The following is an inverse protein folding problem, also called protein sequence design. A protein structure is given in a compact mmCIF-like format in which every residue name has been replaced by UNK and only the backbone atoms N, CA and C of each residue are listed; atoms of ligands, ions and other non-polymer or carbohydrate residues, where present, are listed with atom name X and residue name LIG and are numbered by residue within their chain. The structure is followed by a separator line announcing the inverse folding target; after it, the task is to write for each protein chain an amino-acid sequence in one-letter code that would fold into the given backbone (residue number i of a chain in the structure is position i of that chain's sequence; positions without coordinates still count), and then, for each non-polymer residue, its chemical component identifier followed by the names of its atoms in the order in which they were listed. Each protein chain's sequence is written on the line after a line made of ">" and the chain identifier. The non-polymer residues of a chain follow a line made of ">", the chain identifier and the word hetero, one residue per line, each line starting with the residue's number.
data_IF_336206285362
#
_entry.id   IF_336206285362
#
_cell.length_a   1.000
_cell.length_b   1.000
_cell.length_c   1.000
_cell.angle_alpha   90.00
_cell.angle_beta   90.00
_cell.angle_gamma   90.00
#
_symmetry.space_group_name_H-M   'P 1'
#
loop_
_entity.id
_entity.type
_entity.pdbx_description
1 polymer ?
#
# COMPACT_ATOMS: atom_id res chain seq x y z
N UNK A 1 42.77 14.78 21.14
CA UNK A 1 42.15 13.08 20.86
C UNK A 1 40.64 13.14 21.66
N UNK A 2 39.67 13.03 21.00
CA UNK A 2 38.54 12.43 21.49
C UNK A 2 37.08 12.64 21.36
N UNK A 3 36.14 11.89 21.25
CA UNK A 3 34.99 12.26 20.44
C UNK A 3 33.42 12.16 21.58
N UNK A 4 32.67 12.76 20.57
CA UNK A 4 31.45 12.54 21.44
C UNK A 4 30.85 13.47 22.64
N UNK A 5 29.65 14.39 22.59
CA UNK A 5 28.35 13.86 21.94
C UNK A 5 27.41 14.72 20.90
N UNK A 6 26.32 14.18 20.66
CA UNK A 6 25.69 14.97 19.64
C UNK A 6 24.31 15.32 20.51
N UNK A 7 23.85 16.66 19.87
CA UNK A 7 22.59 17.46 19.64
C UNK A 7 22.28 18.13 18.55
N UNK A 8 22.02 17.45 17.33
CA UNK A 8 21.62 18.17 16.29
C UNK A 8 19.80 18.02 16.47
N UNK A 9 19.45 18.91 16.77
CA UNK A 9 17.85 19.43 16.67
C UNK A 9 17.60 19.17 15.35
N UNK A 10 16.71 17.88 14.33
CA UNK A 10 15.88 18.10 13.30
C UNK A 10 14.52 18.80 13.54
N UNK A 11 14.55 20.17 12.76
CA UNK A 11 13.48 20.99 12.82
C UNK A 11 12.50 20.48 12.20
N UNK A 12 11.14 19.70 13.02
CA UNK A 12 10.08 19.72 12.96
C UNK A 12 9.50 21.12 12.23
N UNK A 13 9.06 21.76 10.96
CA UNK A 13 8.63 22.63 10.33
C UNK A 13 7.24 22.18 10.41
N UNK A 14 7.03 23.44 11.17
CA UNK A 14 5.26 23.58 11.09
C UNK A 14 5.02 24.00 10.19
N UNK A 15 4.52 23.85 9.48
CA UNK A 15 3.64 23.79 8.15
C UNK A 15 1.78 24.57 8.69
N UNK A 16 1.56 25.49 9.07
CA UNK A 16 -0.02 26.42 9.70
C UNK A 16 -1.24 25.80 8.86
N UNK A 17 -1.81 25.27 8.69
CA UNK A 17 -2.77 25.01 7.95
C UNK A 17 -3.82 26.46 8.61
N UNK A 18 -4.37 27.53 7.84
CA UNK A 18 -5.27 28.36 8.00
C UNK A 18 -7.02 28.01 7.99
N UNK A 19 -7.60 27.25 7.49
CA UNK A 19 -8.69 26.76 7.61
C UNK A 19 -8.95 25.12 8.90
N UNK A 20 -10.23 25.07 9.54
CA UNK A 20 -10.80 24.13 10.08
C UNK A 20 -11.41 22.99 9.04
N UNK A 21 -10.77 22.07 8.67
CA UNK A 21 -11.73 20.78 8.70
C UNK A 21 -10.69 19.60 8.79
N UNK A 22 -11.33 18.86 9.74
CA UNK A 22 -10.23 17.56 10.34
C UNK A 22 -9.02 17.03 9.72
N UNK A 23 -7.89 17.82 10.67
CA UNK A 23 -6.62 17.26 10.37
C UNK A 23 -6.52 16.43 10.46
N UNK A 24 -6.31 15.28 9.47
CA UNK A 24 -5.83 13.77 9.79
C UNK A 24 -4.24 14.06 10.01
N UNK A 25 -3.84 13.37 11.15
CA UNK A 25 -2.71 13.53 11.53
C UNK A 25 -2.03 12.40 11.11
N UNK A 26 -1.41 12.59 9.40
CA UNK A 26 -0.62 11.56 8.98
C UNK A 26 0.82 11.45 9.29
N UNK A 27 0.84 10.50 10.76
CA UNK A 27 2.91 10.41 11.04
C UNK A 27 2.91 9.64 9.77
N UNK A 28 3.69 10.02 9.38
CA UNK A 28 4.61 9.28 7.67
C UNK A 28 6.15 9.00 8.69
N UNK A 29 6.07 7.82 8.83
CA UNK A 29 7.57 7.25 9.58
C UNK A 29 8.18 7.40 8.53
N UNK A 30 9.21 8.25 8.14
CA UNK A 30 10.75 7.60 7.26
C UNK A 30 10.83 6.42 7.54
N UNK A 31 10.44 5.29 6.56
CA UNK A 31 10.94 4.17 7.28
C UNK A 31 9.48 2.82 6.51
N UNK A 32 8.95 3.13 5.86
CA UNK A 32 7.56 2.25 5.54
C UNK A 32 8.39 1.16 4.84
N UNK A 33 8.24 -0.12 5.29
CA UNK A 33 8.91 -1.67 4.72
C UNK A 33 7.76 -1.67 3.13
N UNK A 34 6.41 -0.69 3.04
CA UNK A 34 5.76 -1.30 2.18
C UNK A 34 5.38 0.24 1.70
N UNK A 35 5.21 -0.42 0.20
CA UNK A 35 4.57 0.26 -0.86
C UNK A 35 3.59 -0.13 -2.03
N UNK A 36 2.81 0.96 -3.06
CA UNK A 36 2.01 0.46 -3.72
C UNK A 36 2.64 0.82 -4.28
N UNK A 37 2.80 -0.09 -5.59
CA UNK A 37 2.98 -0.29 -7.00
C UNK A 37 1.98 -0.62 -8.14
N UNK A 38 1.93 0.25 -9.07
CA UNK A 38 0.81 0.10 -9.99
C UNK A 38 1.35 -1.00 -10.72
N UNK A 39 0.05 -2.09 -11.32
CA UNK A 39 0.03 -2.67 -12.28
C UNK A 39 -0.83 -3.37 -12.99
N UNK A 40 -0.86 -4.25 -13.46
CA UNK A 40 -2.09 -4.80 -14.52
C UNK A 40 -2.06 -6.10 -15.20
N UNK A 41 -3.27 -6.50 -15.62
CA UNK A 41 -3.69 -7.73 -15.91
C UNK A 41 -2.81 -8.87 -15.63
N UNK A 42 -2.76 -9.15 -13.96
CA UNK A 42 -2.49 -10.61 -13.45
C UNK A 42 -1.19 -10.30 -12.91
N UNK A 43 -0.35 -8.74 -13.27
CA UNK A 43 0.90 -9.08 -13.25
C UNK A 43 1.56 -8.23 -12.04
N UNK A 44 2.45 -8.74 -10.73
CA UNK A 44 2.76 -8.74 -9.91
C UNK A 44 4.11 -7.61 -10.27
N UNK A 45 4.85 -7.17 -9.07
CA UNK A 45 5.81 -6.63 -8.67
C UNK A 45 6.49 -7.33 -7.66
N UNK A 46 8.29 -7.40 -7.88
CA UNK A 46 9.07 -8.06 -7.10
C UNK A 46 8.69 -7.68 -5.56
N UNK A 47 8.82 -8.63 -4.46
CA UNK A 47 8.31 -7.91 -2.96
C UNK A 47 6.67 -8.38 -3.07
N UNK A 48 5.59 -8.84 -4.06
CA UNK A 48 4.22 -8.97 -3.76
C UNK A 48 3.67 -9.34 -2.44
N UNK A 49 3.18 -9.03 -1.55
CA UNK A 49 2.78 -9.75 -0.49
C UNK A 49 1.44 -10.46 -0.88
N UNK A 50 1.68 -11.94 -0.65
CA UNK A 50 0.64 -12.63 -0.69
C UNK A 50 -0.15 -12.64 0.44
N UNK A 51 -1.84 -12.12 0.17
CA UNK A 51 -2.66 -12.22 0.93
C UNK A 51 -3.29 -13.60 1.26
N UNK A 52 -2.90 -14.56 0.64
CA UNK A 52 -3.97 -16.19 1.09
C UNK A 52 -3.85 -16.66 -0.06
N UNK A 53 -4.96 -17.84 -0.37
CA UNK A 53 -4.65 -18.90 -1.49
C UNK A 53 -6.44 -18.79 -2.28
N UNK A 54 -6.66 -19.24 -3.56
CA UNK A 54 -8.12 -19.57 -3.55
C UNK A 54 -8.28 -21.39 -3.55
N UNK A 55 -9.43 -21.77 -3.68
CA UNK A 55 -10.03 -23.14 -3.29
C UNK A 55 -8.68 -24.12 -4.07
N UNK A 56 -8.43 -23.49 -5.15
CA UNK A 56 -7.36 -24.54 -6.26
C UNK A 56 -5.80 -24.39 -5.81
N UNK A 57 -5.43 -23.53 -4.50
CA UNK A 57 -4.43 -23.57 -4.22
C UNK A 57 -3.58 -22.47 -4.73
N UNK A 58 -3.94 -22.02 -5.84
CA UNK A 58 -3.56 -20.80 -6.35
C UNK A 58 -3.24 -19.37 -5.34
N UNK A 59 -1.71 -19.11 -5.20
CA UNK A 59 -1.57 -17.84 -4.45
C UNK A 59 -2.46 -16.21 -4.62
N UNK A 60 -3.50 -15.23 -3.85
CA UNK A 60 -3.91 -14.49 -3.89
C UNK A 60 -2.81 -13.02 -3.25
N UNK A 61 -2.91 -12.55 -4.17
CA UNK A 61 -1.53 -10.84 -3.66
C UNK A 61 -3.12 -9.89 -3.32
N UNK A 62 -2.25 -8.94 -2.57
CA UNK A 62 -2.92 -8.07 -1.80
C UNK A 62 -3.08 -6.73 -2.85
N UNK A 63 -3.80 -6.19 -3.55
CA UNK A 63 -3.97 -5.32 -4.08
C UNK A 63 -5.03 -3.92 -3.95
N UNK A 64 -4.91 -2.71 -4.10
CA UNK A 64 -5.92 -1.94 -4.59
C UNK A 64 -5.87 -0.90 -5.83
N UNK A 65 -7.78 -0.69 -5.63
CA UNK A 65 -7.97 0.43 -6.78
C UNK A 65 -8.78 1.50 -6.34
N UNK A 66 -9.09 2.90 -7.25
CA UNK A 66 -9.80 3.24 -6.98
C UNK A 66 -11.56 2.64 -7.26
N UNK A 67 -12.44 2.85 -6.77
CA UNK A 67 -13.76 2.57 -6.97
C UNK A 67 -14.86 3.82 -6.49
N UNK A 68 -15.98 4.17 -6.89
CA UNK A 68 -16.63 5.30 -6.29
C UNK A 68 -16.05 6.53 -6.28
N UNK A 69 -14.78 6.72 -6.24
CA UNK A 69 -14.13 7.79 -5.38
C UNK A 69 -13.02 7.67 -4.51
N UNK A 70 -13.21 6.23 -3.76
CA UNK A 70 -13.07 5.53 -2.50
C UNK A 70 -11.76 4.29 -3.12
N UNK A 71 -10.43 4.42 -2.44
CA UNK A 71 -9.87 3.93 -2.50
C UNK A 71 -9.73 2.36 -1.86
N UNK A 72 -10.30 1.36 -2.46
CA UNK A 72 -10.52 -0.02 -1.91
C UNK A 72 -9.30 -1.14 -2.40
N UNK A 73 -9.19 -1.63 -0.85
CA UNK A 73 -8.29 -3.13 -1.32
C UNK A 73 -8.97 -4.65 -1.64
N UNK A 74 -8.23 -4.78 -2.53
CA UNK A 74 -8.70 -6.34 -2.86
C UNK A 74 -7.97 -7.23 -3.07
N UNK A 75 -7.99 -8.32 -3.68
CA UNK A 75 -7.27 -9.77 -4.03
C UNK A 75 -7.24 -9.51 -5.77
N UNK A 76 -5.70 -9.60 -5.81
CA UNK A 76 -4.95 -9.37 -7.15
C UNK A 76 -5.33 -10.93 -7.51
N UNK A 77 -5.70 -11.67 -8.34
CA UNK A 77 -5.51 -13.13 -9.06
C UNK A 77 -5.04 -12.88 -10.16
N UNK A 78 -3.94 -13.44 -10.39
CA UNK A 78 -2.60 -13.37 -11.32
C UNK A 78 -3.06 -14.64 -12.67
N UNK A 79 -3.78 -15.56 -12.44
CA UNK A 79 -3.91 -16.59 -13.54
C UNK A 79 -5.43 -15.54 -14.26
N UNK A 80 -6.51 -15.09 -13.25
CA UNK A 80 -7.60 -14.11 -13.86
C UNK A 80 -6.90 -12.78 -14.43
N UNK A 81 -5.88 -12.32 -14.26
CA UNK A 81 -5.52 -11.19 -14.87
C UNK A 81 -6.04 -9.64 -14.50
N UNK A 82 -6.54 -10.35 -12.87
CA UNK A 82 -6.94 -8.78 -12.32
C UNK A 82 -7.01 -8.84 -10.91
N UNK A 83 -7.72 -7.39 -10.58
CA UNK A 83 -7.90 -7.69 -9.28
C UNK A 83 -9.48 -7.85 -8.61
N UNK A 84 -9.45 -8.43 -7.61
CA UNK A 84 -11.32 -8.20 -7.27
C UNK A 84 -11.23 -7.47 -5.96
N UNK A 85 -12.34 -6.34 -5.83
CA UNK A 85 -12.99 -5.79 -4.41
C UNK A 85 -14.14 -6.07 -4.30
N UNK A 86 -14.28 -6.09 -3.21
CA UNK A 86 -15.54 -6.62 -2.54
C UNK A 86 -16.24 -5.03 -2.25
N UNK A 87 -17.56 -4.71 -3.20
CA UNK A 87 -18.47 -3.63 -3.03
C UNK A 87 -19.45 -3.67 -3.24
N UNK A 88 -21.19 -3.04 -2.15
CA UNK A 88 -21.96 -2.84 -2.42
C UNK A 88 -22.39 -5.08 -2.35
N UNK A 89 -21.85 -5.54 -1.85
CA UNK A 89 -22.37 -6.43 -1.59
C UNK A 89 -22.15 -7.72 -2.79
N UNK A 90 -21.59 -7.06 -3.86
CA UNK A 90 -21.14 -8.05 -5.08
C UNK A 90 -19.42 -7.88 -5.30
N UNK A 91 -18.69 -8.69 -6.13
CA UNK A 91 -17.21 -8.65 -6.11
C UNK A 91 -16.71 -7.84 -8.18
N UNK A 92 -16.35 -6.74 -7.84
CA UNK A 92 -15.85 -6.04 -9.05
C UNK A 92 -14.45 -6.69 -9.49
N UNK A 93 -14.40 -6.26 -10.75
CA UNK A 93 -12.89 -7.03 -11.36
C UNK A 93 -12.31 -5.53 -12.17
N UNK A 94 -11.25 -5.37 -11.80
CA UNK A 94 -10.20 -4.03 -12.54
C UNK A 94 -8.86 -5.27 -13.00
N UNK A 95 -8.76 -4.69 -14.24
CA UNK A 95 -7.49 -4.67 -15.15
C UNK A 95 -6.41 -3.48 -14.60
N UNK A 96 -7.12 -2.83 -14.01
CA UNK A 96 -5.55 -1.86 -13.44
C UNK A 96 -5.79 -1.91 -12.01
N UNK A 97 -4.35 -1.77 -11.40
CA UNK A 97 -4.35 -1.81 -9.96
C UNK A 97 -3.12 -1.22 -9.50
N UNK A 98 -3.14 -0.99 -8.06
CA UNK A 98 -1.83 -1.11 -7.22
C UNK A 98 -1.66 -2.61 -6.79
N UNK A 99 -0.17 -2.88 -6.49
CA UNK A 99 -0.20 -3.81 -6.03
C UNK A 99 1.04 -3.73 -4.81
N UNK A 100 0.62 -4.11 -3.11
CA UNK A 100 1.03 -3.96 -1.96
C UNK A 100 2.36 -5.10 -2.45
N UNK A 101 3.43 -4.22 -2.27
CA UNK A 101 5.03 -4.78 -2.15
C UNK A 101 5.85 -4.32 -0.67
N UNK A 102 6.73 -5.26 0.11
CA UNK A 102 7.50 -5.15 0.79
C UNK A 102 8.68 -4.86 0.08
N UNK A 103 9.33 -3.81 0.92
CA UNK A 103 10.95 -3.95 0.04
C UNK A 103 11.65 -4.11 0.84
N UNK A 104 11.80 -4.74 2.20
CA UNK A 104 12.82 -4.95 2.93
C UNK A 104 12.54 -5.57 3.73
N UNK A 105 12.50 -7.22 4.27
CA UNK A 105 11.74 -7.80 5.09
C UNK A 105 13.55 -7.95 6.24
N UNK A 106 13.51 -7.57 7.32
CA UNK A 106 14.56 -7.75 8.45
C UNK A 106 14.17 -9.01 9.25
N UNK A 107 14.76 -9.33 9.28
CA UNK A 107 14.90 -10.74 10.01
C UNK A 107 16.02 -10.38 11.37
#
# INVERSE_FOLDING_TARGET
>A
MSRALLSTQHSARFVRPTRPCLTTETLVSEGSQFDWVPASDGRLANGAVQGGSCSSGEPLYIGRTFHEGTLTIGKVHPSHGCLYIPYGGEEHRYSDYEVLVCKSVNF
#
